data_IF_244299475192
#
_entry.id   IF_244299475192
#
_cell.length_a   1.000
_cell.length_b   1.000
_cell.length_c   1.000
_cell.angle_alpha   90.00
_cell.angle_beta   90.00
_cell.angle_gamma   90.00
#
_symmetry.space_group_name_H-M   'P 1'
#
loop_
_entity.id
_entity.type
_entity.pdbx_description
1 polymer ?
#
# COMPACT_ATOMS: atom_id res chain seq x y z
N UNK A 1 -17.53 -32.01 -63.85
CA UNK A 1 -17.73 -32.60 -62.69
C UNK A 1 -16.67 -31.79 -61.81
N UNK A 2 -17.29 -30.57 -60.76
CA UNK A 2 -17.01 -29.50 -60.00
C UNK A 2 -16.40 -30.39 -58.71
N UNK A 3 -15.02 -30.23 -58.11
CA UNK A 3 -14.68 -30.50 -56.98
C UNK A 3 -14.92 -29.47 -55.96
N UNK A 4 -15.97 -29.71 -54.71
CA UNK A 4 -15.81 -28.89 -53.39
C UNK A 4 -14.66 -29.14 -52.86
N UNK A 5 -13.79 -27.89 -52.76
CA UNK A 5 -12.82 -27.73 -51.80
C UNK A 5 -13.65 -27.26 -50.42
N UNK A 6 -13.81 -28.50 -49.08
CA UNK A 6 -14.03 -28.02 -48.01
C UNK A 6 -12.93 -27.19 -46.95
N UNK A 7 -13.27 -26.27 -46.88
CA UNK A 7 -12.38 -25.18 -46.22
C UNK A 7 -12.79 -25.37 -44.41
N UNK A 8 -11.96 -26.45 -44.04
CA UNK A 8 -12.45 -26.26 -42.30
C UNK A 8 -11.62 -24.87 -41.75
N UNK A 9 -12.90 -24.11 -41.24
CA UNK A 9 -12.85 -23.19 -40.50
C UNK A 9 -12.76 -23.36 -39.16
N UNK A 10 -11.30 -24.10 -38.44
CA UNK A 10 -10.97 -23.99 -37.42
C UNK A 10 -11.40 -22.95 -36.53
N UNK A 11 -12.40 -22.59 -35.82
CA UNK A 11 -12.32 -21.11 -34.81
C UNK A 11 -11.69 -21.77 -33.55
N UNK A 12 -10.98 -21.23 -33.41
CA UNK A 12 -9.77 -21.41 -32.08
C UNK A 12 -10.71 -19.97 -31.61
N UNK A 13 -11.99 -20.78 -30.41
CA UNK A 13 -12.08 -19.98 -29.21
C UNK A 13 -10.96 -20.03 -28.31
N UNK A 14 -10.28 -18.84 -28.86
CA UNK A 14 -9.21 -18.92 -27.31
C UNK A 14 -10.72 -18.24 -25.67
N UNK A 15 -10.91 -19.10 -25.03
CA UNK A 15 -11.20 -18.87 -24.02
C UNK A 15 -10.53 -18.37 -23.08
N UNK A 16 -10.53 -16.74 -23.05
CA UNK A 16 -9.99 -16.12 -22.27
C UNK A 16 -10.42 -16.21 -20.85
N UNK A 17 -10.06 -17.41 -19.84
CA UNK A 17 -10.11 -17.68 -18.16
C UNK A 17 -9.75 -16.37 -17.86
N UNK A 18 -10.45 -14.92 -17.82
CA UNK A 18 -9.83 -14.18 -17.10
C UNK A 18 -9.67 -14.84 -15.42
N UNK A 19 -8.62 -15.54 -15.17
CA UNK A 19 -8.10 -16.59 -13.60
C UNK A 19 -8.77 -14.66 -12.81
N UNK A 20 -9.66 -14.96 -11.97
CA UNK A 20 -9.81 -14.15 -10.76
C UNK A 20 -8.58 -13.65 -10.21
N UNK A 21 -7.42 -12.63 -10.60
CA UNK A 21 -6.21 -12.18 -10.22
C UNK A 21 -6.29 -12.43 -8.96
N UNK A 22 -5.13 -13.49 -8.14
CA UNK A 22 -5.47 -13.42 -6.51
C UNK A 22 -5.19 -11.52 -6.26
N UNK A 23 -5.73 -11.47 -5.17
CA UNK A 23 -5.55 -9.98 -4.36
C UNK A 23 -4.59 -10.34 -3.56
N UNK A 24 -3.77 -9.06 -3.21
CA UNK A 24 -2.89 -9.03 -1.68
C UNK A 24 -3.32 -7.85 -0.86
N UNK A 25 -3.46 -8.39 0.19
CA UNK A 25 -2.92 -6.94 1.26
C UNK A 25 -1.85 -7.09 2.57
N UNK A 26 -1.76 -5.62 2.25
CA UNK A 26 -0.65 -5.47 2.63
C UNK A 26 -0.48 -4.62 4.17
N UNK A 27 -0.43 -5.68 5.84
CA UNK A 27 -0.78 -4.65 6.96
C UNK A 27 0.37 -3.85 7.19
N UNK A 28 -0.28 -3.15 7.76
CA UNK A 28 0.89 -1.74 8.49
C UNK A 28 0.80 -1.65 9.60
N UNK A 29 1.66 -1.76 10.95
CA UNK A 29 2.05 -1.48 11.75
C UNK A 29 2.91 -0.71 12.14
N UNK A 30 3.24 0.01 13.66
CA UNK A 30 3.88 0.51 13.96
C UNK A 30 4.54 0.37 15.31
N UNK A 31 3.73 0.34 16.53
CA UNK A 31 4.17 0.38 17.70
C UNK A 31 3.92 -1.03 18.20
N UNK A 32 4.02 -1.71 19.16
CA UNK A 32 3.65 -2.95 19.69
C UNK A 32 3.55 -2.91 21.67
N UNK A 33 2.80 -2.89 22.27
CA UNK A 33 2.69 -2.93 23.83
C UNK A 33 2.98 -1.59 24.24
N UNK A 34 2.65 -0.82 23.40
CA UNK A 34 2.75 0.81 24.15
C UNK A 34 1.96 1.94 24.68
N UNK A 35 1.56 1.75 25.15
CA UNK A 35 0.39 2.30 25.87
C UNK A 35 0.63 4.10 25.43
N UNK A 36 2.03 4.21 26.09
CA UNK A 36 2.10 5.82 25.63
C UNK A 36 1.96 6.36 24.62
N UNK A 37 1.24 5.71 23.08
CA UNK A 37 1.42 5.86 22.06
C UNK A 37 0.09 5.17 21.58
N UNK A 38 -1.67 5.37 21.80
CA UNK A 38 -2.63 4.53 21.29
C UNK A 38 -2.54 4.72 19.95
N UNK A 39 -2.02 5.81 18.88
CA UNK A 39 -2.96 6.14 17.72
C UNK A 39 -1.73 5.42 16.80
N UNK A 40 -1.01 4.79 17.36
CA UNK A 40 0.28 3.67 16.35
C UNK A 40 0.78 2.73 17.13
N UNK A 41 -0.64 2.02 18.19
CA UNK A 41 -0.03 1.09 18.96
C UNK A 41 -0.89 0.03 18.56
N UNK A 42 -0.20 -1.29 18.43
CA UNK A 42 -1.13 -2.20 18.56
C UNK A 42 -0.58 -3.71 19.55
N UNK A 43 -1.53 -4.18 20.16
CA UNK A 43 -1.25 -5.15 20.83
C UNK A 43 -0.78 -6.20 20.52
N UNK A 44 0.11 -6.92 21.39
CA UNK A 44 0.93 -8.76 20.18
C UNK A 44 0.15 -9.88 20.60
N UNK A 45 -1.57 -9.68 21.06
CA UNK A 45 -2.47 -9.97 21.15
C UNK A 45 -3.24 -10.46 20.45
N UNK A 46 -3.57 -9.11 19.88
CA UNK A 46 -3.59 -8.78 18.14
C UNK A 46 -3.29 -9.41 17.25
N UNK A 47 -2.18 -8.71 17.15
CA UNK A 47 -1.01 -9.53 16.03
C UNK A 47 -0.96 -10.70 16.09
N UNK A 48 -1.09 -11.49 17.09
CA UNK A 48 -1.75 -13.13 17.23
C UNK A 48 -2.68 -13.29 16.67
N UNK A 49 -3.60 -12.91 16.96
CA UNK A 49 -5.14 -13.15 16.70
C UNK A 49 -5.32 -12.81 14.76
N UNK A 50 -4.33 -11.69 14.19
CA UNK A 50 -4.57 -10.87 12.88
C UNK A 50 -3.63 -12.35 11.87
N UNK A 51 -2.92 -13.12 12.62
CA UNK A 51 -1.91 -13.88 11.77
C UNK A 51 -2.86 -15.44 12.02
N UNK A 52 -3.13 -15.04 12.80
CA UNK A 52 -4.37 -16.60 13.15
C UNK A 52 -6.13 -16.74 12.37
N UNK A 53 -6.37 -15.20 11.73
CA UNK A 53 -7.64 -15.28 11.21
C UNK A 53 -7.18 -15.39 9.45
N UNK A 54 -5.42 -14.77 9.27
CA UNK A 54 -4.79 -14.91 7.70
C UNK A 54 -5.14 -16.38 7.55
N UNK A 55 -4.40 -17.05 8.26
CA UNK A 55 -4.35 -18.38 8.40
C UNK A 55 -5.33 -19.50 7.75
N UNK A 56 -6.80 -19.08 9.32
CA UNK A 56 -8.53 -19.53 8.99
C UNK A 56 -8.61 -18.97 7.70
N UNK A 57 -8.52 -17.76 7.63
CA UNK A 57 -9.53 -17.62 6.07
C UNK A 57 -8.22 -18.25 4.74
N UNK A 58 -7.34 -18.83 4.64
CA UNK A 58 -6.51 -19.76 3.53
C UNK A 58 -5.80 -19.11 2.95
N UNK A 59 -5.52 -17.55 3.49
CA UNK A 59 -4.85 -16.73 2.58
C UNK A 59 -2.77 -17.38 2.97
N UNK A 60 -2.16 -16.65 1.78
CA UNK A 60 -0.68 -16.76 1.73
C UNK A 60 -0.57 -15.90 2.67
N UNK A 61 0.62 -15.97 3.49
CA UNK A 61 1.54 -15.20 4.16
C UNK A 61 3.04 -15.26 2.98
N UNK A 62 2.91 -13.53 2.82
CA UNK A 62 4.44 -13.76 1.72
C UNK A 62 5.02 -12.88 2.47
N UNK A 63 6.40 -12.57 2.03
CA UNK A 63 7.70 -11.66 2.03
C UNK A 63 7.31 -10.64 0.95
N UNK A 64 7.88 -9.23 1.59
CA UNK A 64 7.85 -8.80 0.25
C UNK A 64 8.40 -9.18 -1.23
N UNK A 65 9.55 -9.67 -0.77
CA UNK A 65 10.26 -10.68 -2.19
C UNK A 65 9.23 -10.88 -3.32
N UNK A 66 8.26 -11.95 -2.59
CA UNK A 66 7.22 -12.52 -2.91
C UNK A 66 6.16 -11.50 -3.32
N UNK A 67 5.52 -10.32 -3.15
CA UNK A 67 5.31 -9.36 -3.46
C UNK A 67 5.85 -8.77 -4.92
N UNK A 68 7.16 -8.52 -4.61
CA UNK A 68 8.00 -8.41 -5.82
C UNK A 68 7.84 -8.74 -6.90
N UNK A 69 7.83 -10.37 -6.90
CA UNK A 69 7.82 -11.29 -7.85
C UNK A 69 6.94 -11.43 -8.24
N UNK A 70 5.59 -10.93 -7.85
CA UNK A 70 4.02 -10.89 -8.07
C UNK A 70 3.96 -9.57 -9.10
N UNK A 71 4.46 -9.03 -8.81
CA UNK A 71 4.66 -7.66 -8.90
C UNK A 71 5.15 -7.07 -10.41
N UNK A 72 6.32 -7.90 -10.78
CA UNK A 72 7.23 -7.62 -11.80
C UNK A 72 6.85 -9.15 -12.57
N UNK A 73 5.49 -10.12 -12.10
CA UNK A 73 5.01 -11.48 -12.49
C UNK A 73 5.98 -12.25 -13.07
N UNK A 74 7.05 -12.80 -12.30
CA UNK A 74 7.97 -13.86 -11.64
C UNK A 74 7.58 -14.59 -11.10
N UNK A 75 6.11 -14.58 -10.30
CA UNK A 75 5.43 -15.25 -8.95
C UNK A 75 4.14 -15.03 -9.57
N UNK A 76 3.20 -16.51 -9.78
CA UNK A 76 1.81 -16.69 -10.22
C UNK A 76 1.11 -16.76 -8.56
N UNK A 77 0.29 -16.47 -8.22
CA UNK A 77 -0.86 -16.33 -7.05
C UNK A 77 -1.97 -16.86 -7.34
N UNK A 78 -2.16 -18.52 -6.52
CA UNK A 78 -2.80 -19.15 -6.85
C UNK A 78 -3.87 -18.95 -6.07
N UNK A 79 -2.99 -18.27 -4.77
CA UNK A 79 -4.49 -17.59 -3.18
C UNK A 79 -3.95 -16.23 -3.16
N UNK A 80 -5.18 -15.23 -2.58
CA UNK A 80 -4.91 -14.34 -1.76
C UNK A 80 -3.79 -14.43 -0.76
N UNK A 81 -3.34 -13.21 -1.29
CA UNK A 81 -2.11 -12.94 0.23
C UNK A 81 -1.92 -12.05 0.81
N UNK A 82 -1.02 -12.05 2.60
CA UNK A 82 -0.87 -11.14 3.06
C UNK A 82 0.39 -11.17 3.40
N UNK A 83 0.82 -9.47 3.56
CA UNK A 83 2.19 -9.15 3.77
C UNK A 83 2.29 -8.44 5.04
N UNK A 84 2.93 -8.41 6.02
CA UNK A 84 3.45 -7.98 7.48
C UNK A 84 4.27 -6.67 7.32
N UNK A 85 4.19 -5.88 7.66
CA UNK A 85 4.71 -4.52 7.05
C UNK A 85 5.07 -3.32 8.62
N UNK A 86 6.06 -3.09 8.85
CA UNK A 86 6.38 -2.24 10.16
C UNK A 86 7.14 -1.14 10.01
N UNK A 87 6.16 -0.43 10.39
CA UNK A 87 7.10 1.30 10.49
C UNK A 87 8.21 2.04 11.12
N UNK A 88 8.49 2.90 10.68
CA UNK A 88 9.65 3.63 11.92
C UNK A 88 10.78 2.98 12.35
N UNK A 89 10.87 1.66 12.71
CA UNK A 89 11.76 0.97 13.62
C UNK A 89 11.83 1.42 14.88
N UNK A 90 10.41 1.42 15.95
CA UNK A 90 10.60 1.57 16.87
C UNK A 90 11.00 0.37 18.18
N UNK A 91 11.50 0.76 19.20
CA UNK A 91 12.33 -0.18 19.81
C UNK A 91 11.06 -1.87 20.15
N UNK A 92 10.01 -1.49 20.50
CA UNK A 92 8.71 -2.24 20.79
C UNK A 92 8.91 -3.30 19.82
N UNK A 93 8.80 -3.10 18.52
CA UNK A 93 9.12 -4.70 17.56
C UNK A 93 9.98 -5.42 17.41
N UNK A 94 11.13 -5.17 18.68
CA UNK A 94 11.87 -6.04 18.87
C UNK A 94 11.48 -6.51 19.95
N UNK A 95 11.37 -6.13 21.13
CA UNK A 95 10.74 -6.53 22.52
C UNK A 95 9.75 -7.04 22.22
N UNK A 96 8.60 -7.00 21.67
CA UNK A 96 7.56 -7.33 21.52
C UNK A 96 7.13 -7.99 20.38
N UNK A 97 7.08 -7.34 18.89
CA UNK A 97 6.21 -7.95 18.02
C UNK A 97 7.14 -9.27 17.37
N UNK A 98 8.44 -8.86 17.27
CA UNK A 98 9.88 -9.93 16.59
C UNK A 98 9.49 -11.40 17.44
N UNK A 99 9.06 -11.60 18.02
CA UNK A 99 8.98 -12.57 18.58
C UNK A 99 8.03 -13.65 18.61
N UNK A 100 6.86 -12.68 18.58
CA UNK A 100 5.12 -13.28 17.64
C UNK A 100 5.78 -13.60 16.34
N UNK A 101 6.03 -12.96 15.49
CA UNK A 101 6.70 -13.06 14.34
C UNK A 101 7.40 -14.20 14.11
N UNK A 102 8.36 -14.59 14.94
CA UNK A 102 9.34 -15.87 15.08
C UNK A 102 8.85 -17.24 15.42
N UNK A 103 7.81 -17.00 16.73
CA UNK A 103 7.05 -18.08 17.06
C UNK A 103 6.00 -18.64 16.19
N UNK A 104 5.52 -17.68 15.27
CA UNK A 104 4.31 -18.33 14.48
C UNK A 104 5.32 -18.38 12.92
N UNK A 105 6.30 -18.52 12.60
CA UNK A 105 6.86 -18.33 11.73
C UNK A 105 6.77 -17.80 10.10
N UNK A 106 6.19 -16.03 10.70
CA UNK A 106 5.59 -15.36 9.85
C UNK A 106 7.33 -14.12 9.50
N UNK A 107 6.87 -14.00 7.88
CA UNK A 107 7.95 -13.47 7.64
C UNK A 107 7.41 -11.52 8.03
N UNK A 108 7.95 -10.66 8.37
CA UNK A 108 7.39 -9.16 7.71
C UNK A 108 9.22 -8.30 7.59
N UNK A 109 8.44 -7.12 7.09
CA UNK A 109 9.67 -6.46 6.50
C UNK A 109 9.40 -4.71 7.72
N UNK A 110 10.31 -4.54 8.18
CA UNK A 110 10.68 -3.18 8.87
C UNK A 110 11.20 -2.01 7.83
N UNK A 111 10.21 -1.06 7.88
CA UNK A 111 10.26 0.34 6.86
C UNK A 111 11.07 1.55 7.67
N UNK A 112 12.67 1.21 7.52
CA UNK A 112 13.38 2.31 8.78
C UNK A 112 13.71 3.12 8.52
N UNK A 113 13.20 4.35 9.58
CA UNK A 113 13.39 5.28 9.80
C UNK A 113 15.00 5.37 10.21
N UNK A 114 15.72 5.96 9.16
CA UNK A 114 17.29 5.84 9.35
C UNK A 114 18.24 6.80 10.55
N UNK A 115 17.61 7.95 10.48
CA UNK A 115 18.15 9.12 11.61
C UNK A 115 17.61 9.16 12.85
N UNK A 116 16.67 7.88 13.35
CA UNK A 116 15.80 7.81 14.71
C UNK A 116 16.80 6.42 15.23
N UNK A 117 17.31 5.90 14.43
CA UNK A 117 18.15 4.48 15.15
C UNK A 117 19.21 5.00 16.10
N UNK A 118 19.31 3.95 17.27
CA UNK A 118 19.88 4.50 18.45
C UNK A 118 19.28 5.17 19.68
N UNK A 119 18.49 5.96 19.07
CA UNK A 119 17.37 6.60 19.95
C UNK A 119 16.62 5.96 21.10
N UNK A 120 16.51 6.03 22.11
CA UNK A 120 16.14 5.13 23.67
C UNK A 120 14.62 4.82 23.02
N UNK A 121 13.23 4.73 21.78
CA UNK A 121 12.63 4.83 21.71
C UNK A 121 12.21 3.60 20.06
N UNK A 122 13.47 3.85 19.38
CA UNK A 122 13.64 3.01 18.50
C UNK A 122 15.25 1.65 18.31
N UNK A 123 14.93 0.88 17.52
CA UNK A 123 15.88 0.23 17.25
C UNK A 123 17.23 0.59 17.52
N UNK A 124 18.26 -0.26 18.11
CA UNK A 124 19.86 0.13 17.52
C UNK A 124 20.51 -0.74 16.10
N UNK A 125 21.71 -0.48 16.09
CA UNK A 125 22.09 -1.30 15.49
C UNK A 125 22.36 -2.75 15.69
N UNK A 126 22.41 -3.05 16.33
CA UNK A 126 22.61 -4.67 17.40
C UNK A 126 21.58 -5.22 17.16
N UNK A 127 20.31 -4.85 17.62
CA UNK A 127 18.72 -5.61 17.08
C UNK A 127 18.95 -5.83 15.84
N UNK A 128 19.07 -4.32 15.22
CA UNK A 128 18.75 -4.35 13.40
C UNK A 128 19.88 -5.63 12.91
N UNK A 129 20.89 -6.36 13.12
CA UNK A 129 21.70 -7.22 12.92
C UNK A 129 21.26 -8.37 13.72
N UNK A 130 20.41 -8.59 14.41
CA UNK A 130 19.80 -9.90 14.92
C UNK A 130 19.05 -9.76 14.09
N UNK A 131 18.31 -8.95 13.87
CA UNK A 131 16.81 -9.19 13.14
C UNK A 131 17.53 -9.38 12.05
N UNK A 132 18.48 -9.64 11.10
CA UNK A 132 18.86 -9.00 9.90
C UNK A 132 19.32 -10.87 9.86
N UNK A 133 19.81 -11.56 10.70
CA UNK A 133 20.54 -12.45 10.92
C UNK A 133 19.53 -13.81 11.39
N UNK A 134 18.23 -13.24 11.32
CA UNK A 134 17.53 -14.48 11.97
C UNK A 134 16.17 -14.19 10.81
N UNK A 135 16.40 -13.83 9.45
CA UNK A 135 15.61 -13.10 7.79
C UNK A 135 14.63 -12.15 8.11
N UNK A 136 14.79 -11.13 9.06
CA UNK A 136 13.98 -9.97 8.44
C UNK A 136 14.37 -9.08 8.02
N UNK A 137 14.03 -9.08 7.12
CA UNK A 137 13.78 -7.71 5.88
C UNK A 137 13.78 -6.20 6.42
N UNK A 138 14.60 -5.31 6.12
CA UNK A 138 14.75 -4.02 6.09
C UNK A 138 14.42 -3.34 4.68
N UNK A 139 13.95 -2.20 4.90
CA UNK A 139 13.44 -1.55 3.70
C UNK A 139 14.02 0.36 3.99
N UNK A 140 13.32 0.89 3.42
CA UNK A 140 13.98 2.59 3.49
C UNK A 140 12.55 2.96 3.66
N UNK A 141 12.93 3.98 4.96
CA UNK A 141 11.24 4.74 5.49
C UNK A 141 12.19 6.14 5.58
N UNK A 142 12.91 6.30 4.88
CA UNK A 142 13.75 8.13 4.60
C UNK A 142 14.77 8.14 5.95
N UNK A 143 15.51 9.24 5.98
CA UNK A 143 16.33 9.44 6.61
C UNK A 143 15.77 10.19 7.82
N UNK A 144 14.88 11.64 7.57
CA UNK A 144 14.63 12.46 8.57
C UNK A 144 12.80 12.01 8.64
N UNK A 145 12.41 10.99 8.00
CA UNK A 145 10.58 10.80 8.17
C UNK A 145 9.80 12.42 7.81
N UNK A 146 10.77 12.92 6.99
CA UNK A 146 9.75 14.50 6.57
C UNK A 146 9.02 14.15 5.50
N UNK A 147 7.60 14.68 5.79
CA UNK A 147 6.56 14.63 4.79
C UNK A 147 7.32 16.32 3.71
N UNK A 148 7.44 15.25 2.65
CA UNK A 148 8.26 15.96 1.64
C UNK A 148 7.26 16.85 0.94
N UNK A 149 5.88 16.42 0.85
CA UNK A 149 4.71 17.35 -0.21
C UNK A 149 4.66 18.09 0.30
N UNK A 150 4.48 18.16 1.93
CA UNK A 150 3.93 19.32 2.58
C UNK A 150 5.21 20.22 2.56
N UNK A 151 6.38 20.12 1.83
CA UNK A 151 6.98 21.32 1.52
C UNK A 151 7.28 22.07 0.48
N UNK A 152 6.11 22.15 -0.48
CA UNK A 152 5.88 22.73 -1.42
C UNK A 152 4.69 23.80 -0.98
N UNK A 153 4.22 23.68 0.06
CA UNK A 153 3.92 25.36 0.87
C UNK A 153 5.29 26.26 1.10
N UNK A 154 6.31 26.12 1.00
CA UNK A 154 7.68 26.57 1.44
C UNK A 154 8.73 26.78 0.75
N UNK A 155 8.61 25.63 -0.42
CA UNK A 155 10.04 25.64 -1.46
C UNK A 155 9.19 24.88 -3.06
N UNK A 156 10.08 25.55 -3.94
CA UNK A 156 9.78 25.01 -5.40
C UNK A 156 9.41 23.39 -5.44
N UNK A 157 9.20 22.88 -6.10
CA UNK A 157 8.87 21.12 -6.50
C UNK A 157 10.42 20.72 -6.57
N UNK A 158 11.07 21.49 -7.56
CA UNK A 158 12.43 21.33 -7.65
C UNK A 158 13.18 20.87 -6.65
N UNK A 159 12.90 21.97 -6.00
CA UNK A 159 13.65 21.84 -4.36
C UNK A 159 13.55 20.80 -3.34
N UNK A 160 12.12 20.56 -3.57
CA UNK A 160 11.50 19.32 -2.62
C UNK A 160 11.93 18.36 -2.93
N UNK A 161 12.35 18.42 -4.16
CA UNK A 161 12.94 16.46 -4.99
C UNK A 161 14.52 16.23 -4.81
N UNK A 162 14.84 17.59 -4.85
CA UNK A 162 16.09 17.20 -4.27
C UNK A 162 16.72 17.27 -2.66
N UNK A 163 15.82 17.89 -2.28
CA UNK A 163 15.51 17.54 -0.78
C UNK A 163 15.10 15.81 -0.31
N UNK A 164 14.28 15.87 -1.02
CA UNK A 164 13.38 13.86 -0.91
C UNK A 164 14.51 12.71 -1.49
N UNK A 165 15.39 13.42 -2.41
CA UNK A 165 16.49 12.46 -3.17
C UNK A 165 17.80 12.65 -2.25
N UNK A 166 18.69 13.25 -2.07
CA UNK A 166 19.43 13.89 -0.98
C UNK A 166 19.13 13.25 0.49
N UNK A 167 17.70 13.13 1.22
CA UNK A 167 17.36 12.45 2.58
C UNK A 167 17.49 11.16 2.51
N UNK A 168 17.05 10.14 0.99
CA UNK A 168 16.61 8.86 0.55
C UNK A 168 18.15 8.70 0.27
N UNK A 169 19.11 9.05 -0.99
CA UNK A 169 20.57 8.64 -0.68
C UNK A 169 20.82 8.16 0.55
N UNK A 170 20.97 9.67 1.60
CA UNK A 170 21.47 9.70 2.69
C UNK A 170 21.59 8.39 3.63
N UNK A 171 20.00 7.85 3.77
CA UNK A 171 19.16 6.35 4.68
C UNK A 171 19.87 5.73 3.65
N UNK A 172 20.42 5.62 2.66
CA UNK A 172 20.64 4.28 1.71
C UNK A 172 22.22 4.16 1.84
N UNK A 173 22.60 4.56 2.21
CA UNK A 173 24.20 5.07 1.96
C UNK A 173 24.64 4.58 3.80
N UNK A 174 23.74 4.92 4.77
CA UNK A 174 24.24 4.83 6.17
C UNK A 174 23.79 3.53 6.37
N UNK A 175 22.86 3.18 5.83
CA UNK A 175 22.58 1.71 5.83
C UNK A 175 22.93 0.60 5.39
N UNK A 176 23.84 0.54 4.62
CA UNK A 176 24.98 -0.07 3.58
C UNK A 176 25.97 0.41 4.28
N UNK A 177 26.49 1.21 4.93
CA UNK A 177 27.73 1.59 5.43
C UNK A 177 27.52 0.59 7.08
N UNK A 178 26.69 0.03 7.61
CA UNK A 178 26.65 -0.26 8.81
C UNK A 178 26.20 -2.06 8.49
N UNK A 179 25.66 -2.37 7.74
CA UNK A 179 24.86 -3.50 7.51
C UNK A 179 25.51 -4.26 6.01
N UNK A 180 26.23 -3.76 5.16
CA UNK A 180 26.58 -4.28 4.51
C UNK A 180 25.48 -4.34 3.31
N UNK A 181 23.80 -4.05 3.53
CA UNK A 181 23.24 -4.29 2.80
C UNK A 181 22.76 -3.21 2.28
N UNK A 182 21.53 -3.85 1.00
CA UNK A 182 21.09 -2.11 0.38
C UNK A 182 19.56 -2.63 0.45
N UNK A 183 18.81 -1.43 0.92
CA UNK A 183 17.47 -1.39 0.65
C UNK A 183 16.53 -0.78 -0.80
N UNK A 184 15.75 -2.13 -1.12
CA UNK A 184 15.06 -1.65 -2.27
C UNK A 184 13.62 -1.21 -2.45
N UNK A 185 13.18 -1.23 -1.07
CA UNK A 185 11.78 -0.99 -1.08
C UNK A 185 11.40 0.18 -0.40
N UNK A 186 10.69 1.08 -0.33
CA UNK A 186 10.34 2.40 -0.13
C UNK A 186 9.04 2.36 0.70
N UNK A 187 8.82 3.28 1.70
CA UNK A 187 7.37 3.25 2.29
C UNK A 187 7.60 5.06 2.62
N UNK A 188 6.79 5.72 1.92
CA UNK A 188 6.48 7.25 2.34
C UNK A 188 6.13 7.49 3.25
N UNK A 189 6.60 8.63 4.08
CA UNK A 189 6.36 8.90 5.32
C UNK A 189 5.22 9.31 5.44
N UNK A 190 4.31 9.27 6.40
CA UNK A 190 2.65 9.70 6.72
C UNK A 190 1.71 8.87 5.72
N UNK A 191 2.29 8.29 4.74
CA UNK A 191 1.89 7.89 3.22
C UNK A 191 1.86 9.16 2.10
N UNK A 192 2.48 10.30 2.16
CA UNK A 192 2.52 11.04 1.40
C UNK A 192 3.06 11.53 0.58
N UNK A 193 2.78 11.24 -1.12
CA UNK A 193 4.07 11.27 -1.95
C UNK A 193 3.31 12.40 -3.35
N UNK A 194 4.10 12.63 -4.18
CA UNK A 194 3.96 13.03 -5.71
C UNK A 194 4.32 12.62 -6.57
N UNK A 195 3.86 12.19 -7.92
CA UNK A 195 4.28 11.09 -8.82
C UNK A 195 5.49 11.49 -9.15
N UNK A 196 6.60 12.26 -9.39
CA UNK A 196 7.44 12.82 -9.25
C UNK A 196 8.68 12.07 -8.32
N UNK A 197 8.01 12.22 -7.15
CA UNK A 197 8.81 11.06 -6.41
C UNK A 197 8.99 9.12 -6.34
N UNK A 198 7.68 8.89 -6.58
CA UNK A 198 7.65 7.46 -7.11
C UNK A 198 8.99 7.37 -8.89
N UNK A 199 9.30 8.98 -9.23
CA UNK A 199 10.17 8.65 -11.07
C UNK A 199 11.46 8.54 -10.04
N UNK A 200 11.56 9.34 -8.96
CA UNK A 200 12.86 9.42 -8.70
C UNK A 200 13.72 8.08 -7.67
N UNK A 201 12.10 7.71 -6.91
CA UNK A 201 12.64 6.07 -6.57
C UNK A 201 13.03 4.80 -7.39
N UNK A 202 12.22 5.10 -8.60
CA UNK A 202 12.81 4.24 -10.02
C UNK A 202 14.42 4.57 -10.71
N UNK A 203 14.78 5.90 -10.33
CA UNK A 203 16.05 6.29 -10.90
C UNK A 203 16.73 5.40 -10.03
N UNK A 204 16.32 5.52 -9.04
CA UNK A 204 17.59 5.19 -7.77
C UNK A 204 17.76 3.72 -7.35
N UNK A 205 16.97 2.30 -8.17
CA UNK A 205 16.85 1.68 -8.28
C UNK A 205 15.91 0.99 -6.84
N UNK A 206 15.15 1.59 -6.96
CA UNK A 206 13.92 0.98 -5.69
C UNK A 206 12.90 0.11 -6.64
N UNK A 207 12.24 -0.76 -6.21
CA UNK A 207 11.72 -1.97 -6.71
C UNK A 207 10.10 -1.69 -6.62
N UNK A 208 9.72 -1.31 -5.37
CA UNK A 208 8.58 -1.11 -4.89
C UNK A 208 8.39 -0.15 -3.66
N UNK A 209 7.39 1.02 -3.93
CA UNK A 209 6.98 1.75 -2.96
C UNK A 209 5.77 1.89 -2.43
N UNK A 210 5.33 2.00 -1.51
CA UNK A 210 4.28 1.74 -0.48
C UNK A 210 3.61 3.25 0.19
N UNK A 211 2.70 3.18 0.15
CA UNK A 211 1.74 4.06 0.51
C UNK A 211 0.94 3.66 1.51
N UNK A 212 0.46 4.90 2.19
CA UNK A 212 -0.67 4.28 3.32
C UNK A 212 -2.14 4.52 2.96
N UNK A 213 -2.46 4.36 1.87
CA UNK A 213 -3.99 4.72 0.96
C UNK A 213 -4.63 3.21 1.61
N UNK A 214 -5.56 2.58 2.47
CA UNK A 214 -6.07 1.35 2.97
C UNK A 214 -6.69 0.65 1.15
N UNK A 215 -6.56 -0.41 1.45
CA UNK A 215 -7.28 -1.67 0.62
C UNK A 215 -6.54 -2.33 -0.02
N UNK A 216 -7.25 -3.25 -0.66
CA UNK A 216 -6.13 -4.44 -1.39
C UNK A 216 -5.46 -4.13 -2.78
N UNK A 217 -4.10 -4.54 -2.69
CA UNK A 217 -3.51 -4.34 -3.63
C UNK A 217 -4.09 -5.42 -5.12
N UNK A 218 -3.66 -4.68 -5.94
CA UNK A 218 -4.06 -4.62 -7.60
C UNK A 218 -2.78 -4.59 -8.68
N UNK A 219 -2.09 -5.53 -9.55
CA UNK A 219 -1.16 -5.16 -10.27
C UNK A 219 -0.89 -3.68 -10.93
N UNK A 220 -2.36 -3.80 -11.63
CA UNK A 220 -2.56 -2.68 -12.47
C UNK A 220 -2.32 -1.15 -11.77
N UNK A 221 -2.36 -1.30 -10.13
CA UNK A 221 -2.33 0.07 -9.41
C UNK A 221 -0.64 0.50 -9.66
N UNK A 222 0.50 -0.54 -10.21
CA UNK A 222 1.98 -0.20 -10.43
C UNK A 222 2.54 -0.31 -8.96
N UNK A 223 3.69 -0.84 -8.88
CA UNK A 223 4.73 -0.92 -8.22
C UNK A 223 5.20 0.08 -7.15
N UNK A 224 5.04 1.04 -7.11
CA UNK A 224 5.54 2.47 -6.64
C UNK A 224 4.15 3.11 -5.54
N UNK A 225 2.78 2.88 -5.81
CA UNK A 225 1.91 3.11 -4.65
C UNK A 225 1.09 1.95 -4.13
N UNK A 226 1.78 1.04 -3.97
CA UNK A 226 1.21 -0.33 -3.10
C UNK A 226 0.34 0.56 -1.51
N UNK A 227 -1.10 0.18 -1.93
CA UNK A 227 -1.92 0.20 -0.32
C UNK A 227 -1.67 -0.46 0.73
N UNK A 228 -1.92 0.33 1.63
CA UNK A 228 -1.60 -0.52 2.96
C UNK A 228 -2.82 -0.53 4.07
N UNK A 229 -3.03 -1.57 4.58
CA UNK A 229 -4.30 -1.53 5.77
C UNK A 229 -3.16 -1.11 6.85
N UNK A 230 -3.89 -0.11 7.85
CA UNK A 230 -3.29 0.13 9.10
C UNK A 230 -3.92 -0.55 10.41
N UNK A 231 -3.41 -1.41 10.89
CA UNK A 231 -3.78 -1.96 12.20
C UNK A 231 -3.47 -1.48 13.54
N UNK A 232 -4.33 -0.53 14.26
CA UNK A 232 -4.43 0.33 15.19
C UNK A 232 -5.27 0.44 15.74
N UNK A 233 -5.18 0.96 16.78
CA UNK A 233 -6.66 0.99 18.28
C UNK A 233 -8.12 0.10 17.32
N UNK A 234 -8.97 0.83 17.20
CA UNK A 234 -10.21 0.57 16.52
C UNK A 234 -10.37 -0.59 15.09
N UNK A 235 -9.05 -0.37 14.38
CA UNK A 235 -8.55 -0.92 13.39
C UNK A 235 -7.97 -2.35 13.86
N UNK A 236 -7.00 -2.64 14.72
CA UNK A 236 -6.61 -3.80 15.29
C UNK A 236 -7.87 -4.97 15.24
N UNK A 237 -9.29 -4.45 15.43
CA UNK A 237 -10.51 -5.64 16.17
C UNK A 237 -10.06 -7.10 14.89
N UNK A 238 -10.84 -7.92 15.33
CA UNK A 238 -10.49 -8.52 14.79
C UNK A 238 -11.55 -8.46 13.57
N UNK A 239 -12.93 -8.20 13.93
CA UNK A 239 -13.67 -7.91 13.04
C UNK A 239 -13.13 -6.68 11.79
N UNK A 240 -12.46 -5.89 11.75
CA UNK A 240 -11.92 -5.56 11.35
C UNK A 240 -11.02 -5.76 10.23
N UNK A 241 -10.05 -7.00 10.82
CA UNK A 241 -9.18 -7.34 9.95
C UNK A 241 -10.33 -8.63 8.72
N UNK A 242 -10.73 -9.04 9.66
CA UNK A 242 -12.21 -9.85 8.44
C UNK A 242 -12.76 -8.95 7.54
N UNK A 243 -13.33 -7.78 7.99
CA UNK A 243 -13.64 -6.83 7.01
C UNK A 243 -12.53 -6.82 5.64
N UNK A 244 -11.29 -6.10 5.86
CA UNK A 244 -10.67 -5.59 5.05
C UNK A 244 -10.24 -6.93 4.30
N UNK A 245 -9.73 -7.68 4.74
CA UNK A 245 -9.56 -8.97 4.35
C UNK A 245 -10.65 -9.37 3.29
N UNK A 246 -12.01 -9.47 3.37
CA UNK A 246 -12.90 -9.75 2.38
C UNK A 246 -13.36 -8.54 1.38
N UNK A 247 -12.57 -7.82 1.26
CA UNK A 247 -12.97 -6.96 -0.11
C UNK A 247 -11.81 -7.06 -1.17
N UNK A 248 -12.57 -6.70 -2.34
CA UNK A 248 -11.91 -6.70 -3.34
C UNK A 248 -11.08 -5.25 -4.00
N UNK A 249 -10.17 -5.42 -4.47
CA UNK A 249 -9.53 -4.77 -5.71
C UNK A 249 -10.39 -3.87 -6.70
N UNK A 250 -10.69 -2.20 -6.37
CA UNK A 250 -11.31 -1.79 -7.50
C UNK A 250 -10.56 -1.60 -8.54
N UNK A 251 -10.26 -1.68 -9.40
CA UNK A 251 -9.64 -1.30 -11.09
C UNK A 251 -10.67 -0.47 -11.74
N UNK A 252 -9.83 0.84 -12.15
CA UNK A 252 -10.23 1.96 -12.93
C UNK A 252 -9.51 2.18 -14.36
N UNK A 253 -10.39 2.99 -15.24
CA UNK A 253 -9.62 3.67 -16.67
C UNK A 253 -9.12 4.79 -16.28
N UNK A 254 -7.68 4.96 -16.26
CA UNK A 254 -6.90 6.19 -15.94
C UNK A 254 -6.63 6.78 -14.60
N UNK A 255 -6.37 7.43 -14.59
CA UNK A 255 -6.30 8.42 -13.07
C UNK A 255 -7.96 9.06 -12.88
N UNK A 256 -8.62 8.71 -11.88
CA UNK A 256 -9.94 8.93 -11.63
C UNK A 256 -10.40 10.46 -11.25
N UNK A 257 -9.63 11.35 -11.25
CA UNK A 257 -10.00 12.46 -10.26
C UNK A 257 -9.15 13.66 -11.06
N UNK A 258 -9.35 14.96 -11.47
CA UNK A 258 -8.72 16.09 -11.57
C UNK A 258 -8.79 17.26 -10.29
N UNK A 259 -7.37 17.44 -9.98
CA UNK A 259 -7.99 18.26 -8.80
C UNK A 259 -7.74 20.18 -9.45
N UNK A 260 -8.56 20.87 -9.38
CA UNK A 260 -8.25 21.90 -9.81
C UNK A 260 -8.39 23.55 -9.03
N UNK A 261 -8.44 24.27 -8.57
CA UNK A 261 -8.26 25.64 -7.83
C UNK A 261 -9.19 25.07 -6.66
N UNK A 262 -8.65 23.65 -5.85
CA UNK A 262 -9.04 23.01 -4.70
C UNK A 262 -10.37 22.27 -5.05
N UNK A 263 -10.79 22.29 -5.93
CA UNK A 263 -12.22 21.60 -6.66
C UNK A 263 -11.78 19.77 -6.92
N UNK A 264 -12.29 19.32 -6.20
CA UNK A 264 -12.07 17.80 -6.74
C UNK A 264 -13.10 17.06 -7.68
N UNK A 265 -13.00 16.89 -9.14
CA UNK A 265 -13.79 16.59 -10.02
C UNK A 265 -13.46 14.85 -10.15
N UNK A 266 -14.30 13.83 -9.70
CA UNK A 266 -14.35 12.64 -10.16
C UNK A 266 -14.83 12.10 -11.17
N UNK A 267 -14.34 11.47 -12.26
CA UNK A 267 -14.54 10.96 -13.67
C UNK A 267 -14.34 9.51 -13.59
N UNK A 268 -14.43 8.38 -13.01
CA UNK A 268 -14.10 7.37 -13.08
C UNK A 268 -14.69 5.75 -13.60
N UNK A 269 -13.95 5.51 -14.92
CA UNK A 269 -14.78 4.31 -15.20
C UNK A 269 -13.74 3.24 -14.69
N UNK A 270 -14.88 2.61 -13.95
CA UNK A 270 -14.85 0.96 -13.36
C UNK A 270 -14.47 -0.41 -14.13
N UNK A 271 -13.40 -0.45 -14.12
CA UNK A 271 -13.50 -1.72 -15.08
C UNK A 271 -13.27 -3.69 -14.18
N UNK A 272 -12.85 -3.46 -13.27
CA UNK A 272 -13.40 -4.81 -12.02
C UNK A 272 -14.10 -4.15 -10.79
N UNK A 273 -15.55 -4.42 -10.26
CA UNK A 273 -16.06 -5.58 -11.25
C UNK A 273 -16.54 -5.16 -12.58
N UNK A 274 -16.43 -6.26 -13.28
CA UNK A 274 -17.09 -5.58 -14.64
C UNK A 274 -19.01 -5.42 -14.51
N UNK A 275 -19.43 -5.80 -13.85
CA UNK A 275 -21.11 -5.03 -13.32
C UNK A 275 -20.79 -4.20 -12.14
N UNK A 276 -21.41 -3.25 -12.25
CA UNK A 276 -21.51 -2.43 -10.91
C UNK A 276 -22.62 -1.57 -10.77
N UNK A 277 -23.47 -2.33 -9.97
CA UNK A 277 -25.01 -1.89 -8.79
C UNK A 277 -24.86 -0.69 -8.32
N UNK A 278 -23.89 -0.28 -7.91
CA UNK A 278 -24.17 0.68 -6.86
C UNK A 278 -22.12 1.04 -6.72
N UNK A 279 -22.38 2.54 -6.55
CA UNK A 279 -21.40 2.65 -6.35
C UNK A 279 -20.88 4.37 -5.65
N UNK A 280 -20.07 4.63 -4.99
CA UNK A 280 -19.89 5.82 -3.69
C UNK A 280 -18.38 6.32 -3.92
N UNK A 281 -18.50 7.20 -3.40
CA UNK A 281 -17.51 8.23 -3.26
C UNK A 281 -17.25 9.22 -1.70
N UNK A 282 -16.48 8.88 -1.06
CA UNK A 282 -15.94 9.20 -0.05
C UNK A 282 -14.66 10.09 0.30
N UNK A 283 -14.80 11.07 0.75
CA UNK A 283 -13.73 12.20 0.95
C UNK A 283 -13.11 12.32 1.85
N UNK A 284 -11.90 12.11 3.09
CA UNK A 284 -11.76 12.24 4.27
C UNK A 284 -11.77 13.46 5.22
N UNK A 285 -12.07 14.62 4.28
CA UNK A 285 -12.56 15.80 4.97
C UNK A 285 -13.61 16.16 4.85
N UNK A 286 -14.81 15.56 4.08
CA UNK A 286 -15.99 15.73 3.47
C UNK A 286 -16.87 14.52 4.14
N UNK A 287 -16.64 13.38 4.35
CA UNK A 287 -17.32 12.01 3.90
C UNK A 287 -17.97 11.77 3.05
N UNK A 288 -18.99 11.01 2.77
CA UNK A 288 -19.94 10.47 1.93
C UNK A 288 -20.03 11.83 1.03
N UNK A 289 -19.74 12.31 -0.66
CA UNK A 289 -20.20 12.76 -1.05
C UNK A 289 -21.09 12.38 -2.50
N UNK A 290 -22.04 13.28 -2.88
CA UNK A 290 -23.22 12.98 -3.76
C UNK A 290 -22.43 12.24 -4.84
N UNK A 291 -22.71 11.22 -5.18
CA UNK A 291 -22.44 10.74 -6.63
C UNK A 291 -23.43 10.14 -7.82
N UNK A 292 -22.82 10.10 -8.69
CA UNK A 292 -23.91 9.68 -10.01
C UNK A 292 -23.06 8.33 -10.66
N UNK A 293 -23.48 7.49 -11.04
CA UNK A 293 -23.04 6.18 -11.19
C UNK A 293 -24.20 6.08 -13.29
N UNK A 294 -23.41 5.96 -14.05
CA UNK A 294 -23.55 5.80 -15.43
C UNK A 294 -22.93 4.89 -16.30
N UNK A 295 -23.18 3.67 -16.74
CA UNK A 295 -22.47 2.75 -17.98
C UNK A 295 -20.95 2.76 -16.84
N UNK A 296 -21.29 2.30 -15.75
CA UNK A 296 -19.87 1.64 -14.87
C UNK A 296 -18.71 3.24 -14.57
N UNK A 297 -19.25 4.55 -15.25
CA UNK A 297 -18.90 5.14 -14.76
C UNK A 297 -19.30 5.92 -13.29
N UNK A 298 -18.51 6.27 -12.43
CA UNK A 298 -18.43 7.09 -11.44
C UNK A 298 -18.50 8.39 -11.75
N UNK A 299 -19.34 9.47 -11.29
CA UNK A 299 -19.07 10.84 -10.97
C UNK A 299 -19.26 11.78 -9.83
N UNK A 300 -18.66 12.67 -9.53
CA UNK A 300 -18.97 13.44 -8.55
C UNK A 300 -17.96 14.82 -8.30
N UNK A 301 -17.94 15.90 -7.66
CA UNK A 301 -17.34 16.81 -7.16
C UNK A 301 -17.60 17.34 -5.87
N UNK A 302 -16.67 17.89 -5.12
CA UNK A 302 -16.58 18.43 -3.55
C UNK A 302 -15.16 19.45 -4.04
N UNK A 303 -14.95 20.54 -3.28
CA UNK A 303 -14.39 21.44 -2.80
C UNK A 303 -13.75 20.75 -1.70
N UNK A 304 -12.49 21.31 -2.25
CA UNK A 304 -11.75 20.35 -0.48
C UNK A 304 -10.44 21.79 -0.10
N UNK A 305 -10.11 21.95 1.11
CA UNK A 305 -9.88 22.78 2.16
C UNK A 305 -8.23 22.25 2.65
N UNK A 306 -8.52 20.99 2.59
CA UNK A 306 -7.11 19.96 3.57
C UNK A 306 -6.06 20.09 2.10
N UNK A 307 -4.81 20.25 2.62
CA UNK A 307 -3.97 19.73 2.00
C UNK A 307 -3.61 18.02 1.35
N UNK A 308 -3.97 17.64 2.74
CA UNK A 308 -4.63 16.25 2.47
C UNK A 308 -5.79 15.85 2.36
N UNK A 309 -6.18 14.88 1.11
CA UNK A 309 -7.17 14.10 0.92
C UNK A 309 -7.29 12.68 1.30
N UNK A 310 -7.77 11.44 1.17
CA UNK A 310 -7.97 10.58 0.90
C UNK A 310 -9.25 10.34 -0.16
N UNK A 311 -9.48 9.99 -1.08
CA UNK A 311 -10.59 9.47 -2.38
C UNK A 311 -10.53 8.26 -2.26
N UNK A 312 -12.25 7.72 -1.59
CA UNK A 312 -12.19 6.17 -1.24
C UNK A 312 -13.34 6.21 -2.60
N UNK A 313 -12.96 5.25 -4.00
CA UNK A 313 -14.02 4.75 -4.85
C UNK A 313 -14.57 3.25 -4.57
N UNK A 314 -15.79 3.39 -4.33
CA UNK A 314 -16.10 1.83 -3.90
C UNK A 314 -17.27 1.33 -4.62
N UNK A 315 -17.31 0.56 -5.14
CA UNK A 315 -17.99 -0.21 -5.92
C UNK A 315 -18.74 -1.88 -5.73
N UNK A 316 -20.11 -2.15 -5.47
CA UNK A 316 -20.81 -3.28 -5.24
C UNK A 316 -21.15 -4.02 -6.85
N UNK A 317 -20.85 -5.65 -6.69
CA UNK A 317 -21.83 -6.32 -8.14
C UNK A 317 -22.39 -6.92 -7.13
N UNK A 318 -23.13 -6.43 -5.76
CA UNK A 318 -24.24 -7.38 -5.53
C UNK A 318 -23.45 -8.70 -4.53
N UNK A 319 -22.42 -8.75 -4.53
CA UNK A 319 -21.68 -9.85 -3.86
C UNK A 319 -20.61 -9.07 -2.84
N UNK A 320 -19.81 -8.60 -3.57
CA UNK A 320 -18.65 -8.35 -2.64
C UNK A 320 -18.70 -6.59 -2.60
N UNK A 321 -17.24 -5.96 -2.57
CA UNK A 321 -17.02 -4.75 -2.30
C UNK A 321 -15.98 -4.59 -2.75
N UNK A 322 -15.85 -3.58 -3.59
CA UNK A 322 -14.74 -3.28 -4.61
C UNK A 322 -14.23 -1.95 -3.94
N UNK A 323 -12.67 -1.85 -3.78
CA UNK A 323 -12.50 -0.37 -3.16
C UNK A 323 -11.39 -0.31 -3.11
N UNK A 324 -11.12 1.20 -3.93
CA UNK A 324 -9.25 1.75 -3.78
C UNK A 324 -9.40 2.98 -3.19
N UNK A 325 -8.48 3.41 -2.50
CA UNK A 325 -8.12 4.63 -2.13
C UNK A 325 -7.24 5.40 -2.53
N UNK A 326 -7.18 6.82 -3.45
CA UNK A 326 -6.42 7.50 -3.46
C UNK A 326 -6.07 8.31 -2.85
N UNK A 327 -4.46 9.27 -2.43
CA UNK A 327 -3.88 10.38 -2.02
C UNK A 327 -4.43 11.43 -3.26
N UNK A 328 -5.34 12.16 -2.28
CA UNK A 328 -5.66 13.50 -3.25
C UNK A 328 -4.49 14.91 -2.69
N UNK A 329 -3.93 14.84 -3.41
CA UNK A 329 -2.89 16.36 -2.85
C UNK A 329 -3.23 17.88 -3.21
N UNK A 330 -3.77 18.58 -2.19
CA UNK A 330 -3.84 19.93 -2.54
C UNK A 330 -2.48 20.97 -2.30
N UNK A 331 -2.29 21.43 -2.89
CA UNK A 331 -0.80 22.45 -2.62
C UNK A 331 -1.14 23.69 -1.78
N UNK A 332 -2.66 23.74 -1.98
CA UNK A 332 -3.07 25.36 -2.22
C UNK A 332 -4.03 24.76 -1.06
N UNK A 333 -4.05 23.92 -0.26
CA UNK A 333 -4.65 23.98 1.13
C UNK A 333 -4.04 24.08 1.79
N UNK A 334 -4.99 24.05 3.28
CA UNK A 334 -4.48 23.80 4.63
C UNK A 334 -4.14 23.00 5.16
#
# INVERSE_FOLDING_TARGET
>A
MKMLSRKFMVLLLVLLCVLAQAKVVVFLYHRFDDARYPSTNTWTEELERHIKIVKELDFDIWTIKDLEDYVYGSKKANKDAVVFTVDDGYRSVYEHAYKVFQSHGVPFCVFLQIGAVGYSDYLTWEMIDEMIRNGVEFANHSFSHTDFPALLSKMSENQMLEYFKTDLMKAQRIFKERTGKTMVYYAYPYGHYIPKMAEILQQEGFLLAFSQNPGPYDVSYGAFEIPREPLLEDWATESHVRYILSREPLVTENLPFVLQNGILTVKSKIVVPKEVRYATLYVSEKGLIKSRLENNTVFGETALKKMYNRLMISARDGKKEYLRYYLVFNAQGE
#
